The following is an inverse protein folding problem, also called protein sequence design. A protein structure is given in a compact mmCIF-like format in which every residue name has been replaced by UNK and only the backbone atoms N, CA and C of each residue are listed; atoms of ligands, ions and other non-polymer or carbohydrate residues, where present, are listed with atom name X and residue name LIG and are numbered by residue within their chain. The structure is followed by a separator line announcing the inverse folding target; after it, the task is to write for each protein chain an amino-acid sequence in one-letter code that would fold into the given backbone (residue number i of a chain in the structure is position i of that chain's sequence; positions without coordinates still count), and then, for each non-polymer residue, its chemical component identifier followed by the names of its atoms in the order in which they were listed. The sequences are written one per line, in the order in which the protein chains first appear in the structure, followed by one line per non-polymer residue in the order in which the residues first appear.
data_IF_191589631083
#
_entry.id   IF_191589631083
#
_cell.length_a   1.000
_cell.length_b   1.000
_cell.length_c   1.000
_cell.angle_alpha   90.00
_cell.angle_beta   90.00
_cell.angle_gamma   90.00
#
_symmetry.space_group_name_H-M   'P 1'
#
loop_
_entity.id
_entity.type
_entity.pdbx_description
1 polymer ?
#
# COMPACT_ATOMS: atom_id res chain seq x y z
N UNK A 1 -36.49 13.42 22.54
CA UNK A 1 -36.09 11.98 22.36
C UNK A 1 -35.70 11.80 20.88
N UNK A 2 -34.05 11.26 20.64
CA UNK A 2 -32.75 11.49 19.87
C UNK A 2 -33.02 10.27 18.93
N UNK A 3 -33.26 10.06 17.73
CA UNK A 3 -32.16 8.78 16.86
C UNK A 3 -32.69 9.51 15.94
N UNK A 4 -32.08 9.07 14.25
CA UNK A 4 -30.46 8.65 14.31
C UNK A 4 -30.01 9.53 12.84
N UNK A 5 -28.76 9.76 12.67
CA UNK A 5 -28.20 10.26 11.73
C UNK A 5 -28.64 9.15 10.67
N UNK A 6 -29.03 9.40 9.58
CA UNK A 6 -28.90 8.64 8.42
C UNK A 6 -28.27 9.19 7.33
N UNK A 7 -27.27 9.39 7.33
CA UNK A 7 -26.03 9.33 6.41
C UNK A 7 -25.89 8.79 5.21
N UNK A 8 -27.21 9.02 4.32
CA UNK A 8 -27.04 8.39 3.37
C UNK A 8 -25.59 8.49 2.31
N UNK A 9 -25.50 7.70 1.90
CA UNK A 9 -23.64 7.59 1.17
C UNK A 9 -24.18 7.58 -0.17
N UNK A 10 -24.42 8.97 -0.71
CA UNK A 10 -25.09 9.01 -1.66
C UNK A 10 -23.60 8.95 -2.49
N UNK A 11 -23.49 7.76 -3.32
CA UNK A 11 -22.64 7.35 -4.12
C UNK A 11 -22.78 7.94 -5.57
N UNK A 12 -22.58 9.37 -5.48
CA UNK A 12 -22.45 10.02 -6.81
C UNK A 12 -21.89 9.78 -7.63
N UNK A 13 -22.04 9.40 -8.71
CA UNK A 13 -21.48 8.77 -10.05
C UNK A 13 -21.47 9.49 -11.01
N UNK A 14 -20.63 10.33 -11.23
CA UNK A 14 -20.51 11.92 -11.89
C UNK A 14 -20.35 10.90 -12.96
N UNK A 15 -21.06 10.75 -14.06
CA UNK A 15 -20.46 10.15 -15.73
C UNK A 15 -20.24 11.16 -16.18
N UNK A 16 -19.31 11.74 -16.51
CA UNK A 16 -18.59 13.23 -17.84
C UNK A 16 -18.62 12.38 -18.78
N UNK A 17 -19.05 12.60 -20.01
CA UNK A 17 -18.38 11.81 -20.84
C UNK A 17 -16.65 12.19 -21.42
N UNK A 18 -16.50 11.42 -21.34
CA UNK A 18 -14.89 11.16 -22.27
C UNK A 18 -14.10 11.50 -21.76
N UNK A 19 -14.25 11.15 -20.21
CA UNK A 19 -12.71 10.74 -19.23
C UNK A 19 -13.18 9.20 -18.57
N UNK A 20 -11.78 8.01 -19.07
CA UNK A 20 -11.60 6.94 -18.29
C UNK A 20 -12.22 7.49 -17.00
N UNK A 21 -13.17 6.33 -15.84
CA UNK A 21 -13.42 6.82 -14.44
C UNK A 21 -12.44 6.65 -13.96
N UNK A 22 -12.07 7.79 -13.41
CA UNK A 22 -11.05 7.92 -12.83
C UNK A 22 -11.98 7.76 -11.22
N UNK A 23 -12.05 6.34 -10.52
CA UNK A 23 -12.25 5.99 -9.57
C UNK A 23 -11.96 7.09 -8.56
N UNK A 24 -12.45 7.75 -7.42
CA UNK A 24 -11.52 8.73 -6.34
C UNK A 24 -10.90 7.76 -5.97
N UNK A 25 -9.92 7.36 -6.09
CA UNK A 25 -8.96 6.96 -5.15
C UNK A 25 -9.37 7.34 -4.07
N UNK A 26 -9.58 7.14 -2.68
CA UNK A 26 -9.15 7.29 -1.61
C UNK A 26 -7.72 7.18 -1.29
N UNK A 27 -6.99 8.98 -1.57
CA UNK A 27 -5.52 8.90 -1.43
C UNK A 27 -4.84 8.33 0.23
N UNK A 28 -5.06 7.25 -0.39
CA UNK A 28 -4.35 6.13 0.72
C UNK A 28 -2.53 6.59 0.39
N UNK A 29 -2.07 7.36 1.29
CA UNK A 29 -0.75 7.56 0.51
C UNK A 29 -0.24 6.36 1.55
N UNK A 30 0.33 5.63 0.71
CA UNK A 30 1.37 5.15 0.49
C UNK A 30 2.88 5.36 0.83
N UNK A 31 3.41 5.52 2.18
CA UNK A 31 5.16 5.80 1.76
C UNK A 31 5.55 5.03 1.24
N UNK A 32 5.30 3.48 0.46
CA UNK A 32 5.68 3.09 -0.44
C UNK A 32 5.15 2.70 -1.53
N UNK A 33 5.32 2.15 -2.56
CA UNK A 33 4.69 1.85 -4.17
C UNK A 33 5.02 0.30 -4.33
N UNK A 34 3.99 -0.46 -4.94
CA UNK A 34 4.29 -1.66 -5.42
C UNK A 34 5.45 -1.13 -6.60
N UNK A 35 6.25 -1.99 -6.80
CA UNK A 35 7.40 -1.84 -7.20
C UNK A 35 8.52 -1.53 -6.73
N UNK A 36 8.52 -0.62 -5.49
CA UNK A 36 9.95 -0.25 -4.85
C UNK A 36 10.69 -0.99 -4.23
N UNK A 37 11.94 -1.20 -4.28
CA UNK A 37 12.71 -1.73 -3.17
C UNK A 37 12.73 -1.38 -2.07
N UNK A 38 12.71 -1.97 -0.74
CA UNK A 38 13.06 -2.04 0.32
C UNK A 38 13.72 -2.65 1.51
N UNK A 39 14.19 -2.77 2.20
CA UNK A 39 14.81 -3.70 3.33
C UNK A 39 13.74 -3.79 4.37
N UNK A 40 13.51 -4.84 4.74
CA UNK A 40 12.66 -5.31 5.83
C UNK A 40 13.63 -5.22 7.00
N UNK A 41 13.44 -4.23 7.78
CA UNK A 41 13.97 -3.88 9.36
C UNK A 41 13.54 -5.37 10.10
N UNK A 42 14.04 -5.74 10.88
CA UNK A 42 14.18 -6.63 11.99
C UNK A 42 14.64 -6.55 13.17
N UNK A 43 14.48 -7.55 14.03
CA UNK A 43 15.21 -6.87 15.00
C UNK A 43 16.55 -7.74 15.00
N UNK A 44 16.98 -8.43 14.46
CA UNK A 44 18.41 -8.74 14.07
C UNK A 44 19.71 -7.91 12.77
N UNK A 45 18.34 -7.44 12.28
CA UNK A 45 18.89 -6.39 11.17
C UNK A 45 18.39 -6.06 10.07
N UNK A 46 18.67 -5.78 8.69
CA UNK A 46 17.97 -5.26 7.94
C UNK A 46 17.88 -6.70 6.57
N UNK A 47 16.84 -7.33 6.59
CA UNK A 47 16.54 -8.25 5.62
C UNK A 47 16.31 -7.66 4.19
N UNK A 48 16.56 -8.09 2.89
CA UNK A 48 16.70 -7.93 1.35
C UNK A 48 17.80 -7.12 0.39
N UNK A 49 17.30 -6.37 -0.45
CA UNK A 49 16.40 -6.11 -0.85
C UNK A 49 15.52 -6.45 -1.00
N UNK A 50 14.17 -6.78 -0.86
CA UNK A 50 13.29 -7.36 -1.41
C UNK A 50 12.08 -6.06 -2.20
N UNK A 51 10.83 -6.34 -2.63
CA UNK A 51 10.32 -5.53 -3.90
C UNK A 51 9.11 -5.40 -3.16
N UNK A 52 8.29 -4.96 -3.11
CA UNK A 52 7.05 -4.41 -2.76
C UNK A 52 5.55 -5.08 -3.67
N UNK A 53 4.97 -5.88 -3.41
CA UNK A 53 4.37 -6.10 -4.61
C UNK A 53 2.97 -5.94 -4.26
N UNK A 54 2.56 -5.54 -2.73
CA UNK A 54 1.54 -4.39 -2.95
C UNK A 54 1.29 -3.84 -1.78
N UNK A 55 0.34 -2.87 -1.66
CA UNK A 55 0.33 -1.86 -0.44
C UNK A 55 -1.21 -1.81 -0.16
N UNK A 56 -1.80 -2.33 0.92
CA UNK A 56 -3.64 -2.22 1.34
C UNK A 56 -3.46 -1.46 2.74
N UNK A 57 -4.03 -0.62 2.97
CA UNK A 57 -4.33 0.03 4.45
C UNK A 57 -3.12 -0.21 5.16
N UNK A 58 -1.90 0.74 4.70
CA UNK A 58 -0.35 0.96 5.20
C UNK A 58 -0.15 -0.73 5.51
N UNK A 59 -0.40 -1.48 5.08
CA UNK A 59 0.02 -2.80 4.92
C UNK A 59 0.93 -3.05 3.76
N UNK A 60 2.20 -3.48 4.05
CA UNK A 60 2.68 -3.85 2.19
C UNK A 60 3.41 -5.41 2.63
N UNK A 61 3.35 -6.12 1.26
CA UNK A 61 3.25 -7.63 1.28
C UNK A 61 4.49 -7.53 0.16
N UNK A 62 5.50 -8.15 0.56
CA UNK A 62 7.07 -8.33 -0.32
C UNK A 62 7.32 -9.70 -1.14
N UNK A 63 7.69 -9.03 -2.01
CA UNK A 63 8.39 -10.62 -3.09
C UNK A 63 10.08 -9.72 -2.95
N UNK A 64 10.68 -11.19 -3.63
CA UNK A 64 11.72 -10.98 -4.40
C UNK A 64 12.46 -10.32 -5.78
N UNK A 65 13.18 -10.32 -6.20
CA UNK A 65 13.29 -9.63 -7.48
C UNK A 65 12.99 -10.63 -8.67
N UNK A 66 12.40 -11.48 -8.18
CA UNK A 66 11.79 -13.23 -9.09
C UNK A 66 10.26 -12.74 -9.22
N UNK A 67 9.61 -12.03 -8.52
CA UNK A 67 8.43 -11.75 -7.77
C UNK A 67 7.59 -12.81 -7.21
N UNK A 68 8.37 -13.68 -7.11
CA UNK A 68 7.90 -14.66 -5.70
C UNK A 68 7.91 -14.07 -4.35
N UNK A 69 6.67 -13.92 -3.59
CA UNK A 69 6.02 -13.32 -2.39
C UNK A 69 7.44 -14.20 -0.83
N UNK A 70 7.83 -12.93 -1.04
CA UNK A 70 8.79 -12.73 0.12
C UNK A 70 8.00 -13.47 1.58
N UNK A 71 8.92 -14.07 2.99
CA UNK A 71 8.45 -14.28 3.91
C UNK A 71 7.04 -15.04 4.32
N UNK A 72 6.54 -15.82 3.19
CA UNK A 72 5.12 -16.51 3.12
C UNK A 72 4.08 -15.23 2.90
N UNK A 73 4.19 -14.30 2.23
CA UNK A 73 3.18 -13.23 2.14
C UNK A 73 2.64 -12.86 3.34
N UNK A 74 3.57 -12.60 4.02
CA UNK A 74 3.18 -11.56 5.33
C UNK A 74 3.51 -10.35 4.71
N UNK A 75 2.43 -9.37 5.66
CA UNK A 75 2.45 -8.07 5.65
C UNK A 75 3.22 -7.32 6.51
N UNK A 76 3.78 -6.21 6.20
CA UNK A 76 5.08 -5.45 7.00
C UNK A 76 4.07 -3.85 7.27
N UNK A 77 4.69 -3.61 8.13
CA UNK A 77 3.97 -1.92 8.65
C UNK A 77 5.13 -1.11 7.88
N UNK A 78 4.70 0.02 7.74
CA UNK A 78 5.69 0.94 7.14
C UNK A 78 7.44 1.14 7.59
N UNK A 79 6.83 1.42 9.18
CA UNK A 79 7.62 1.34 10.55
C UNK A 79 9.07 -0.03 10.41
N UNK A 80 8.28 -1.00 9.80
CA UNK A 80 9.16 -2.10 9.52
C UNK A 80 10.11 -2.24 8.31
N UNK A 81 9.55 -1.69 7.28
CA UNK A 81 10.08 -0.80 6.22
C UNK A 81 11.36 0.13 6.08
N UNK A 82 12.41 -0.11 5.18
CA UNK A 82 13.34 1.39 4.75
C UNK A 82 13.54 1.05 3.37
N UNK A 83 13.25 2.27 2.64
CA UNK A 83 13.79 2.34 1.13
C UNK A 83 14.85 1.79 1.14
N UNK A 84 15.15 1.09 -0.10
CA UNK A 84 16.53 0.80 -1.12
C UNK A 84 16.58 1.93 -1.47
N UNK A 85 18.32 2.65 -0.66
CA UNK A 85 18.82 3.56 -1.36
C UNK A 85 20.50 2.91 -1.43
N UNK A 86 20.47 2.96 -3.08
CA UNK A 86 21.90 2.41 -3.52
C UNK A 86 23.23 2.67 -3.03
N UNK A 87 22.76 4.35 -2.62
CA UNK A 87 23.40 5.46 -2.43
C UNK A 87 24.53 5.77 -1.26
N UNK A 88 23.16 5.19 0.05
CA UNK A 88 22.96 5.57 1.47
C UNK A 88 24.09 5.11 1.88
#
# INVERSE_FOLDING_TARGET
MSANDDSTNDTNFVISDNKRPGVNAYDINYKYSPGDKVYLVTSGGKEGPYKVESADGGNYVLCDDYGITANGGRSYLEDELELYDPFA
#
